data_IF_404166120197
#
_entry.id   IF_404166120197
#
_cell.length_a   1.000
_cell.length_b   1.000
_cell.length_c   1.000
_cell.angle_alpha   90.00
_cell.angle_beta   90.00
_cell.angle_gamma   90.00
#
_symmetry.space_group_name_H-M   'P 1'
#
loop_
_entity.id
_entity.type
_entity.pdbx_description
1 polymer ?
#
# COMPACT_ATOMS: atom_id res chain seq x y z
N UNK A 1 -17.29 28.92 67.43
CA UNK A 1 -16.26 28.68 68.31
C UNK A 1 -15.40 27.98 67.14
N UNK A 2 -14.15 28.92 66.98
CA UNK A 2 -12.80 28.45 66.67
C UNK A 2 -11.64 27.01 67.35
N UNK A 3 -11.71 25.93 67.20
CA UNK A 3 -10.81 25.07 67.98
C UNK A 3 -8.91 25.80 67.04
N UNK A 4 -8.21 25.76 67.78
CA UNK A 4 -6.94 26.05 67.50
C UNK A 4 -6.08 24.82 67.18
N UNK A 5 -5.60 24.62 66.13
CA UNK A 5 -4.83 23.55 65.48
C UNK A 5 -3.62 23.59 66.41
N UNK A 6 -2.94 22.69 67.13
CA UNK A 6 -1.59 22.76 67.62
C UNK A 6 -0.27 22.01 66.62
N UNK A 7 0.30 22.54 65.97
CA UNK A 7 1.27 21.96 65.27
C UNK A 7 2.21 20.52 66.25
N UNK A 8 2.10 19.29 65.86
CA UNK A 8 2.65 18.37 66.63
C UNK A 8 4.25 18.39 66.91
N UNK A 9 4.30 18.62 67.76
CA UNK A 9 6.37 18.66 67.99
C UNK A 9 6.86 17.57 66.74
N UNK A 10 8.14 18.28 65.89
CA UNK A 10 8.74 17.61 65.14
C UNK A 10 9.50 16.91 65.77
N UNK A 11 9.70 15.58 67.03
CA UNK A 11 10.68 15.24 67.79
C UNK A 11 10.79 14.03 67.29
N UNK A 12 12.12 13.10 67.34
CA UNK A 12 12.22 11.92 67.35
C UNK A 12 11.73 11.35 65.78
N UNK A 13 12.69 11.93 64.77
CA UNK A 13 13.26 10.60 63.83
C UNK A 13 14.02 9.84 64.15
N UNK A 14 13.08 8.93 64.90
CA UNK A 14 13.90 7.53 65.23
C UNK A 14 14.65 7.20 63.90
N UNK A 15 16.21 6.97 63.54
CA UNK A 15 17.20 6.81 63.34
C UNK A 15 16.92 5.79 63.18
N UNK A 16 16.00 5.14 61.99
CA UNK A 16 15.95 4.01 61.60
C UNK A 16 17.26 3.08 62.23
N UNK A 17 17.57 2.09 62.68
CA UNK A 17 18.74 1.19 63.29
C UNK A 17 18.62 0.72 61.63
N UNK A 18 20.06 0.66 61.34
CA UNK A 18 20.21 -0.44 59.85
C UNK A 18 19.75 -2.14 60.52
N UNK A 19 18.30 -2.51 59.56
CA UNK A 19 18.11 -3.70 60.18
C UNK A 19 19.88 -4.54 60.58
N UNK A 20 19.99 -5.58 61.12
CA UNK A 20 20.77 -6.31 61.35
C UNK A 20 20.72 -6.94 60.37
N UNK A 21 21.26 -6.88 58.77
CA UNK A 21 21.12 -7.70 57.83
C UNK A 21 21.69 -8.98 57.96
N UNK A 22 20.78 -10.70 58.47
CA UNK A 22 20.89 -12.05 58.56
C UNK A 22 21.48 -12.09 57.12
N UNK A 23 22.82 -12.43 57.72
CA UNK A 23 23.84 -12.77 55.93
C UNK A 23 22.84 -14.08 55.26
N UNK A 24 21.33 -14.81 55.63
CA UNK A 24 20.78 -14.96 55.03
C UNK A 24 20.06 -13.75 53.84
N UNK A 25 19.67 -13.34 54.43
CA UNK A 25 18.88 -11.92 53.59
C UNK A 25 20.08 -11.44 52.79
N UNK A 26 21.05 -11.57 52.44
CA UNK A 26 21.95 -10.56 51.91
C UNK A 26 22.08 -11.87 50.78
N UNK A 27 22.55 -13.05 51.26
CA UNK A 27 22.93 -14.43 50.14
C UNK A 27 21.65 -14.50 49.18
N UNK A 28 20.19 -14.51 49.68
CA UNK A 28 19.11 -14.31 48.93
C UNK A 28 19.62 -13.56 48.06
N UNK A 29 19.24 -11.67 48.40
CA UNK A 29 19.60 -10.51 47.90
C UNK A 29 20.77 -10.39 46.44
N UNK A 30 21.69 -10.71 46.77
CA UNK A 30 22.76 -11.24 46.02
C UNK A 30 22.30 -12.27 45.07
N UNK A 31 21.99 -13.78 45.42
CA UNK A 31 21.08 -14.88 44.24
C UNK A 31 19.76 -13.82 43.29
N UNK A 32 18.83 -13.12 44.05
CA UNK A 32 18.07 -12.45 43.49
C UNK A 32 18.96 -11.32 42.08
N UNK A 33 19.56 -10.55 42.42
CA UNK A 33 20.33 -10.05 41.85
C UNK A 33 20.78 -10.30 40.62
N UNK A 34 21.43 -11.61 40.54
CA UNK A 34 21.78 -12.63 39.68
C UNK A 34 21.05 -12.55 38.59
N UNK A 35 19.98 -13.05 39.32
CA UNK A 35 18.74 -13.55 38.44
C UNK A 35 18.50 -12.65 37.65
N UNK A 36 17.77 -11.89 38.33
CA UNK A 36 17.54 -10.35 37.42
C UNK A 36 18.34 -10.19 36.32
N UNK A 37 19.90 -9.50 36.35
CA UNK A 37 20.58 -9.50 35.67
C UNK A 37 20.96 -10.74 34.21
N UNK A 38 20.58 -12.07 35.07
CA UNK A 38 20.31 -13.19 33.97
C UNK A 38 19.11 -13.00 32.99
N UNK A 39 17.94 -12.56 33.68
CA UNK A 39 16.75 -12.43 33.05
C UNK A 39 17.01 -11.55 31.75
N UNK A 40 17.39 -10.38 32.27
CA UNK A 40 17.18 -8.58 31.86
C UNK A 40 18.29 -9.16 30.36
N UNK A 41 19.38 -9.99 30.77
CA UNK A 41 20.12 -9.93 29.29
C UNK A 41 19.42 -11.03 28.31
N UNK A 42 18.92 -12.55 29.21
CA UNK A 42 17.68 -13.25 28.00
C UNK A 42 16.95 -11.97 27.44
N UNK A 43 15.96 -10.95 28.29
CA UNK A 43 14.76 -10.49 27.66
C UNK A 43 15.49 -9.65 26.10
N UNK A 44 16.80 -8.72 26.27
CA UNK A 44 17.39 -8.45 25.30
C UNK A 44 17.95 -9.23 24.57
N UNK A 45 18.35 -10.44 24.54
CA UNK A 45 18.36 -11.32 23.31
C UNK A 45 17.05 -11.45 22.87
N UNK A 46 15.86 -12.27 23.59
CA UNK A 46 15.13 -12.06 22.68
C UNK A 46 14.40 -11.27 21.86
N UNK A 47 14.21 -10.10 22.29
CA UNK A 47 14.30 -8.74 21.91
C UNK A 47 14.81 -8.07 20.57
N UNK A 48 15.56 -8.61 20.70
CA UNK A 48 17.12 -8.23 19.16
C UNK A 48 16.46 -9.44 18.45
N UNK A 49 16.05 -10.47 18.64
CA UNK A 49 16.19 -11.75 17.74
C UNK A 49 14.84 -11.61 17.21
N UNK A 50 13.82 -11.30 17.92
CA UNK A 50 12.38 -10.86 17.57
C UNK A 50 12.28 -9.46 16.05
N UNK A 51 12.92 -8.45 16.69
CA UNK A 51 13.45 -7.52 15.77
C UNK A 51 13.73 -8.14 14.57
N UNK A 52 15.06 -8.94 14.64
CA UNK A 52 15.62 -9.57 13.58
C UNK A 52 14.98 -10.88 12.34
N UNK A 53 13.93 -11.28 13.32
CA UNK A 53 12.87 -11.85 12.74
C UNK A 53 11.63 -11.43 11.52
N UNK A 54 11.47 -10.09 12.41
CA UNK A 54 10.20 -9.23 11.72
C UNK A 54 10.71 -8.24 11.10
N UNK A 55 12.19 -8.01 11.01
CA UNK A 55 12.93 -7.38 9.61
C UNK A 55 12.79 -8.58 7.84
N UNK A 56 13.58 -9.27 8.59
CA UNK A 56 13.50 -10.53 7.61
C UNK A 56 11.93 -11.35 6.97
N UNK A 57 11.02 -11.48 8.03
CA UNK A 57 10.23 -11.42 7.39
C UNK A 57 9.34 -10.30 6.26
N UNK A 58 9.01 -9.26 6.67
CA UNK A 58 9.20 -8.10 5.94
C UNK A 58 9.99 -7.62 4.60
N UNK A 59 11.03 -8.44 4.49
CA UNK A 59 12.21 -8.31 3.27
C UNK A 59 11.06 -9.44 2.60
N UNK A 60 11.56 -10.83 2.58
CA UNK A 60 10.47 -12.39 2.25
C UNK A 60 9.76 -11.87 1.36
N UNK A 61 8.68 -10.99 2.25
CA UNK A 61 7.05 -10.30 1.88
C UNK A 61 7.09 -9.54 0.72
N UNK A 62 8.22 -8.87 0.76
CA UNK A 62 8.42 -7.60 -0.31
C UNK A 62 8.97 -7.98 -1.25
N UNK A 63 9.80 -9.25 -1.35
CA UNK A 63 10.66 -10.25 -2.37
C UNK A 63 8.68 -10.99 -2.84
N UNK A 64 8.23 -11.69 -2.54
CA UNK A 64 6.92 -12.86 -2.60
C UNK A 64 5.97 -11.28 -3.31
N UNK A 65 5.71 -10.60 -2.81
CA UNK A 65 4.55 -9.74 -3.66
C UNK A 65 5.49 -9.09 -5.04
N UNK A 66 6.96 -8.71 -5.10
CA UNK A 66 7.38 -8.16 -6.24
C UNK A 66 7.58 -9.39 -7.30
N UNK A 67 7.95 -10.86 -7.05
CA UNK A 67 7.92 -11.74 -7.84
C UNK A 67 6.67 -12.12 -8.33
N UNK A 68 5.55 -12.24 -7.28
CA UNK A 68 4.30 -12.01 -8.06
C UNK A 68 3.41 -11.51 -8.93
N UNK A 69 4.18 -10.16 -8.95
CA UNK A 69 3.62 -8.63 -9.79
C UNK A 69 4.23 -9.43 -11.03
N UNK A 70 5.59 -9.51 -10.70
CA UNK A 70 6.49 -9.80 -12.45
C UNK A 70 5.54 -10.96 -13.07
N UNK A 71 5.40 -12.17 -12.21
CA UNK A 71 4.30 -13.12 -12.92
C UNK A 71 3.29 -12.65 -13.25
N UNK A 72 2.50 -12.10 -12.58
CA UNK A 72 1.23 -11.52 -13.04
C UNK A 72 1.34 -11.02 -14.87
N UNK A 73 2.32 -10.09 -14.12
CA UNK A 73 3.01 -9.38 -15.82
C UNK A 73 3.66 -9.71 -16.96
N UNK A 74 4.08 -11.26 -17.01
CA UNK A 74 4.66 -11.82 -17.52
C UNK A 74 3.19 -13.08 -18.12
N UNK A 75 2.65 -13.39 -17.05
CA UNK A 75 1.51 -14.24 -17.79
C UNK A 75 0.09 -13.32 -18.44
N UNK A 76 0.39 -12.00 -18.12
CA UNK A 76 -0.88 -11.03 -18.93
C UNK A 76 -0.17 -10.57 -20.11
N UNK A 77 0.97 -10.73 -20.27
CA UNK A 77 2.05 -10.48 -21.85
C UNK A 77 1.67 -11.78 -22.66
N UNK A 78 1.47 -12.65 -22.08
CA UNK A 78 1.76 -14.02 -23.00
C UNK A 78 0.40 -14.37 -23.25
N UNK A 79 -0.88 -13.92 -22.64
CA UNK A 79 -2.15 -14.22 -22.65
C UNK A 79 -2.83 -13.02 -23.74
N UNK A 80 -2.42 -11.90 -23.85
CA UNK A 80 -2.65 -11.08 -24.44
C UNK A 80 -2.38 -10.71 -25.55
N UNK A 81 -1.21 -12.14 -26.36
CA UNK A 81 -0.60 -11.55 -27.30
C UNK A 81 0.22 -10.08 -27.07
N UNK A 82 0.02 -9.79 -26.21
CA UNK A 82 1.71 -8.21 -26.45
C UNK A 82 3.03 -8.78 -26.33
N UNK A 83 4.02 -7.71 -26.76
CA UNK A 83 5.34 -8.04 -27.36
C UNK A 83 6.22 -8.22 -25.80
N UNK A 84 6.58 -8.77 -25.54
CA UNK A 84 7.58 -8.75 -24.23
C UNK A 84 8.08 -7.97 -24.29
N UNK A 85 8.78 -7.28 -25.12
CA UNK A 85 9.75 -5.71 -25.29
C UNK A 85 9.33 -4.40 -24.67
N UNK A 86 7.82 -4.77 -24.93
CA UNK A 86 6.53 -3.24 -24.44
C UNK A 86 6.67 -3.52 -22.73
N UNK A 87 6.80 -4.39 -22.07
CA UNK A 87 6.24 -4.82 -20.92
C UNK A 87 7.45 -5.46 -19.91
N UNK A 88 8.72 -5.61 -20.42
CA UNK A 88 9.97 -5.75 -19.78
C UNK A 88 10.72 -4.41 -19.57
N UNK A 89 10.47 -3.44 -20.31
CA UNK A 89 11.29 -2.55 -20.62
C UNK A 89 10.73 -1.33 -18.75
N UNK A 90 12.12 -1.30 -18.70
CA UNK A 90 11.81 -0.31 -16.97
C UNK A 90 11.07 1.10 -17.73
N UNK A 91 10.13 1.93 -16.92
CA UNK A 91 9.12 3.03 -17.64
C UNK A 91 10.83 3.97 -17.96
N UNK A 92 11.72 4.10 -16.78
CA UNK A 92 12.44 5.09 -17.25
C UNK A 92 13.40 5.03 -18.57
N UNK A 93 13.51 3.55 -19.04
CA UNK A 93 13.68 3.61 -20.70
C UNK A 93 12.34 3.53 -21.72
N UNK A 94 11.36 3.70 -21.00
CA UNK A 94 10.15 4.16 -22.31
C UNK A 94 10.06 5.46 -22.58
N UNK A 95 10.27 6.56 -21.49
CA UNK A 95 10.21 7.93 -21.40
C UNK A 95 11.29 8.31 -22.98
N UNK A 96 12.46 7.80 -22.96
CA UNK A 96 13.29 7.82 -24.15
C UNK A 96 13.42 7.50 -25.38
N UNK A 97 11.66 6.62 -25.55
CA UNK A 97 11.72 5.88 -26.82
C UNK A 97 10.07 6.42 -27.55
N UNK A 98 9.71 7.49 -26.72
CA UNK A 98 8.48 8.05 -27.33
C UNK A 98 8.75 9.11 -28.73
N UNK A 99 10.03 9.26 -29.31
CA UNK A 99 10.36 10.23 -29.83
C UNK A 99 10.07 10.26 -31.50
N UNK A 100 9.44 8.27 -31.60
CA UNK A 100 9.20 8.23 -33.15
C UNK A 100 7.61 8.22 -33.54
N UNK A 101 7.32 9.17 -34.31
CA UNK A 101 5.09 8.44 -34.95
C UNK A 101 5.46 7.08 -35.55
N UNK A 102 4.86 6.25 -34.84
CA UNK A 102 4.67 5.03 -35.35
C UNK A 102 2.67 5.29 -34.84
N UNK A 103 2.01 5.29 -35.73
CA UNK A 103 0.67 5.03 -36.03
C UNK A 103 0.87 3.75 -34.73
N UNK A 104 -0.09 4.14 -33.71
CA UNK A 104 0.20 3.33 -32.37
C UNK A 104 -1.02 2.14 -32.30
N UNK A 105 -0.98 1.17 -32.18
CA UNK A 105 -2.56 0.36 -32.17
C UNK A 105 -3.32 0.63 -31.28
N UNK A 106 -2.60 1.49 -29.95
CA UNK A 106 -3.47 3.17 -28.88
C UNK A 106 -4.40 3.68 -29.78
N UNK A 107 -4.09 3.75 -31.04
CA UNK A 107 -5.18 4.85 -31.59
C UNK A 107 -6.95 4.37 -31.45
N UNK A 108 -6.85 2.53 -32.26
CA UNK A 108 -7.89 1.89 -32.37
C UNK A 108 -8.15 2.04 -31.00
N UNK A 109 -7.32 0.92 -29.89
CA UNK A 109 -7.79 0.52 -28.39
C UNK A 109 -8.62 2.36 -28.09
N UNK A 110 -7.94 3.14 -27.88
CA UNK A 110 -8.86 4.60 -27.47
C UNK A 110 -9.87 4.81 -28.05
N UNK A 111 -10.26 4.38 -29.53
CA UNK A 111 -11.79 4.40 -29.89
C UNK A 111 -12.58 3.60 -29.30
N UNK A 112 -12.30 2.01 -29.62
CA UNK A 112 -12.68 1.23 -28.87
C UNK A 112 -13.23 1.29 -27.57
N UNK A 113 -12.49 2.31 -26.09
CA UNK A 113 -12.79 2.35 -25.17
C UNK A 113 -13.49 3.64 -25.14
N UNK A 114 -13.56 4.76 -26.16
CA UNK A 114 -14.47 5.84 -25.91
C UNK A 114 -15.70 5.28 -26.07
N UNK A 115 -15.65 4.56 -27.40
CA UNK A 115 -17.06 3.58 -28.10
C UNK A 115 -17.64 3.10 -26.80
N UNK A 116 -17.14 2.00 -26.37
CA UNK A 116 -17.74 1.13 -24.84
C UNK A 116 -18.65 2.38 -23.73
N UNK A 117 -16.97 3.22 -23.54
CA UNK A 117 -17.81 4.16 -22.24
C UNK A 117 -19.44 4.98 -22.47
N UNK A 118 -19.13 5.29 -24.19
CA UNK A 118 -20.51 5.93 -24.68
C UNK A 118 -21.54 5.54 -24.34
N UNK A 119 -21.61 3.95 -24.62
CA UNK A 119 -22.92 3.60 -24.79
C UNK A 119 -23.17 2.52 -23.11
N UNK A 120 -22.45 2.49 -22.43
CA UNK A 120 -22.49 2.17 -20.68
C UNK A 120 -22.51 3.43 -19.96
N UNK A 121 -23.32 4.41 -20.03
CA UNK A 121 -23.42 5.63 -18.94
C UNK A 121 -22.29 6.55 -19.10
N UNK A 122 -22.76 7.42 -20.13
CA UNK A 122 -21.69 7.91 -21.35
C UNK A 122 -21.27 9.57 -20.46
N UNK A 123 -21.70 9.72 -18.45
CA UNK A 123 -21.29 11.31 -18.10
C UNK A 123 -20.09 11.60 -17.72
N UNK A 124 -19.62 10.69 -17.68
CA UNK A 124 -18.29 10.43 -16.97
C UNK A 124 -17.13 10.63 -18.10
N UNK A 125 -17.19 9.87 -19.46
CA UNK A 125 -16.99 10.18 -20.37
C UNK A 125 -16.86 11.04 -21.58
N UNK A 126 -18.17 11.40 -21.05
CA UNK A 126 -18.33 13.00 -22.31
C UNK A 126 -17.96 14.26 -21.12
N UNK A 127 -17.52 15.35 -22.10
CA UNK A 127 -17.69 16.47 -21.88
C UNK A 127 -18.65 17.14 -22.02
N UNK A 128 -18.85 18.70 -21.69
CA UNK A 128 -20.12 19.28 -22.05
C UNK A 128 -20.66 19.64 -23.05
N UNK A 129 -19.84 19.34 -24.42
CA UNK A 129 -20.25 19.25 -25.52
C UNK A 129 -20.36 17.70 -26.61
N UNK A 130 -20.70 16.89 -25.59
CA UNK A 130 -20.99 15.56 -25.78
C UNK A 130 -19.59 14.65 -26.80
N UNK A 131 -18.37 15.36 -26.43
CA UNK A 131 -17.07 14.66 -26.64
C UNK A 131 -16.44 13.92 -26.16
N UNK A 132 -15.90 12.91 -26.37
CA UNK A 132 -14.96 12.00 -25.46
C UNK A 132 -13.74 12.32 -24.73
N UNK A 133 -13.67 12.42 -23.54
CA UNK A 133 -12.26 13.38 -23.04
C UNK A 133 -11.09 13.07 -22.94
N UNK A 134 -10.92 11.81 -23.57
CA UNK A 134 -9.69 11.22 -24.06
C UNK A 134 -9.33 11.51 -25.52
N UNK A 135 -10.37 11.45 -26.70
CA UNK A 135 -10.04 11.81 -27.70
C UNK A 135 -10.30 13.10 -28.15
N UNK A 136 -11.23 13.54 -27.44
CA UNK A 136 -11.79 14.97 -27.96
C UNK A 136 -12.42 15.07 -29.19
N UNK A 137 -13.08 13.65 -29.69
CA UNK A 137 -13.52 13.18 -31.01
C UNK A 137 -15.34 12.78 -30.61
N UNK A 138 -15.97 13.18 -31.39
CA UNK A 138 -17.68 12.53 -31.06
C UNK A 138 -17.63 11.46 -30.45
N UNK A 139 -18.99 10.99 -29.86
CA UNK A 139 -19.31 9.81 -29.36
C UNK A 139 -20.48 9.59 -30.59
N UNK A 140 -19.92 8.63 -31.58
CA UNK A 140 -21.26 7.81 -32.32
C UNK A 140 -21.43 6.78 -31.35
N UNK A 141 -22.90 6.47 -31.74
CA UNK A 141 -23.36 5.17 -31.46
C UNK A 141 -23.42 4.27 -32.70
N UNK A 142 -22.28 3.61 -32.82
CA UNK A 142 -22.30 2.61 -34.12
C UNK A 142 -23.46 1.48 -34.21
N UNK A 143 -24.54 2.51 -34.89
CA UNK A 143 -25.90 2.25 -35.20
C UNK A 143 -26.88 3.49 -36.17
N UNK A 144 -26.42 4.81 -36.68
CA UNK A 144 -26.56 4.78 -37.47
C UNK A 144 -26.14 4.93 -38.78
N UNK A 145 -25.95 4.33 -39.21
CA UNK A 145 -25.36 3.66 -40.46
C UNK A 145 -27.01 4.51 -41.42
N UNK A 146 -26.04 5.12 -42.40
CA UNK A 146 -27.56 6.31 -42.88
C UNK A 146 -28.51 5.31 -43.31
N UNK A 147 -29.57 5.67 -42.67
CA UNK A 147 -31.09 5.41 -43.57
C UNK A 147 -31.27 6.47 -44.79
N UNK A 148 -30.08 6.32 -45.77
CA UNK A 148 -30.37 6.54 -47.26
C UNK A 148 -30.71 5.50 -48.31
N UNK A 149 -32.19 5.05 -47.57
CA UNK A 149 -32.80 4.12 -48.64
C UNK A 149 -33.79 4.85 -49.06
N UNK A 150 -32.97 5.37 -50.45
CA UNK A 150 -34.61 5.70 -51.27
C UNK A 150 -35.55 4.76 -51.00
N UNK A 151 -36.90 4.99 -51.02
CA UNK A 151 -38.20 4.05 -51.53
C UNK A 151 -38.23 4.78 -52.82
N UNK A 152 -37.70 3.87 -53.74
CA UNK A 152 -37.52 3.71 -54.87
C UNK A 152 -39.26 2.70 -55.11
N UNK A 153 -40.25 3.45 -55.14
CA UNK A 153 -41.29 2.72 -55.23
C UNK A 153 -41.36 1.98 -55.99
N UNK A 154 -41.64 0.69 -55.93
CA UNK A 154 -41.96 -0.37 -57.27
C UNK A 154 -43.48 -0.68 -57.43
N UNK A 155 -44.21 0.77 -57.76
CA UNK A 155 -45.30 0.23 -58.54
C UNK A 155 -46.47 -0.28 -58.38
N UNK A 156 -47.86 -0.11 -57.63
CA UNK A 156 -49.04 -0.43 -57.68
C UNK A 156 -49.54 -0.86 -56.26
#
# INVERSE_FOLDING_TARGET
>A
MKHPIHPAPVGALQLRRPWPQDPAQRTLSDEHGALLQQVATLQRRVGDQIVHQARRLSAIEADNLRLRAELVRSRTVVLWGLQVAAVTTPPRRQALRRGAPVESPGREAQAVICQTGCAGHAHRWLDQQGLCRRTGEMCQPQGSAEDGSGGSDPNQ
#
